data_IF_443828238653
#
_entry.id   IF_443828238653
#
_cell.length_a   1.000
_cell.length_b   1.000
_cell.length_c   1.000
_cell.angle_alpha   90.00
_cell.angle_beta   90.00
_cell.angle_gamma   90.00
#
_symmetry.space_group_name_H-M   'P 1'
#
loop_
_entity.id
_entity.type
_entity.pdbx_description
1 polymer ?
#
# COMPACT_ATOMS: atom_id res chain seq x y z
N UNK A 1 15.40 4.19 -17.35
CA UNK A 1 15.85 3.74 -15.90
C UNK A 1 17.21 4.64 -15.60
N UNK A 2 17.11 5.52 -14.71
CA UNK A 2 18.51 6.44 -13.99
C UNK A 2 19.60 5.48 -13.61
N UNK A 3 21.07 5.83 -13.87
CA UNK A 3 22.10 5.00 -13.18
C UNK A 3 22.21 5.55 -12.01
N UNK A 4 22.31 4.57 -11.30
CA UNK A 4 22.72 4.60 -9.68
C UNK A 4 24.10 3.87 -9.38
N UNK A 5 24.65 3.26 -10.17
CA UNK A 5 26.12 2.59 -9.88
C UNK A 5 26.77 3.80 -8.67
N UNK A 6 27.12 4.58 -9.24
CA UNK A 6 27.81 5.82 -8.29
C UNK A 6 26.79 5.93 -6.80
N UNK A 7 26.05 5.68 -7.05
CA UNK A 7 25.21 5.87 -5.22
C UNK A 7 25.87 4.84 -4.44
N UNK A 8 25.84 4.64 -2.82
CA UNK A 8 26.11 3.83 -2.10
C UNK A 8 25.00 3.57 -1.46
N UNK A 9 24.78 2.37 -0.80
CA UNK A 9 23.98 1.62 -0.09
C UNK A 9 23.40 1.91 1.20
N UNK A 10 22.36 2.19 1.52
CA UNK A 10 21.76 2.61 3.17
C UNK A 10 20.45 1.87 2.96
N UNK A 11 20.03 2.28 4.38
CA UNK A 11 18.59 1.96 4.66
C UNK A 11 18.04 3.14 4.00
N UNK A 12 16.92 2.46 3.58
CA UNK A 12 15.67 3.06 2.82
C UNK A 12 14.58 3.04 3.72
N UNK A 13 13.10 4.01 3.39
CA UNK A 13 12.30 3.15 4.24
C UNK A 13 11.54 4.33 3.24
N UNK A 14 9.84 3.90 3.07
CA UNK A 14 8.59 4.39 2.73
C UNK A 14 7.70 3.82 3.37
N UNK A 15 6.58 4.93 3.39
CA UNK A 15 5.61 4.82 4.14
C UNK A 15 4.30 5.47 3.14
N UNK A 16 3.44 4.81 2.53
CA UNK A 16 2.27 5.19 1.47
C UNK A 16 1.28 4.95 2.02
N UNK A 17 -0.03 5.71 1.92
CA UNK A 17 -1.06 5.36 2.23
C UNK A 17 -2.59 5.62 1.13
N UNK A 18 -3.43 4.53 1.11
CA UNK A 18 -4.45 4.77 0.33
C UNK A 18 -5.76 4.56 1.38
N UNK A 19 -6.48 5.22 0.81
CA UNK A 19 -7.97 5.37 1.22
C UNK A 19 -9.14 4.66 0.54
N UNK A 20 -9.61 3.53 0.82
CA UNK A 20 -10.84 2.66 0.58
C UNK A 20 -12.29 3.32 1.38
N UNK A 21 -13.11 4.09 0.77
CA UNK A 21 -14.64 4.46 1.07
C UNK A 21 -15.61 3.54 0.68
N UNK A 22 -16.76 2.87 2.28
CA UNK A 22 -17.61 2.31 1.24
C UNK A 22 -18.73 3.46 1.12
N UNK A 23 -19.58 2.50 0.58
CA UNK A 23 -21.10 3.17 0.43
C UNK A 23 -21.65 3.11 1.36
N UNK A 24 -21.78 2.43 2.64
CA UNK A 24 -22.16 2.01 3.46
C UNK A 24 -21.94 1.70 5.14
N UNK A 25 -22.28 1.77 6.07
CA UNK A 25 -21.72 1.60 7.25
C UNK A 25 -22.11 -0.24 7.17
N UNK A 26 -22.81 -0.52 6.93
CA UNK A 26 -23.56 -1.98 6.77
C UNK A 26 -22.05 -2.93 6.18
N UNK A 27 -21.56 -2.15 5.43
CA UNK A 27 -20.18 -2.73 4.50
C UNK A 27 -19.22 -3.01 5.42
N UNK A 28 -19.04 -2.04 6.03
CA UNK A 28 -17.55 -1.54 7.44
C UNK A 28 -18.09 -2.55 8.37
N UNK A 29 -19.46 -3.30 9.02
CA UNK A 29 -19.87 -4.06 10.13
C UNK A 29 -19.72 -5.67 9.40
N UNK A 30 -19.71 -5.70 8.05
CA UNK A 30 -19.39 -6.87 7.86
C UNK A 30 -18.32 -6.94 7.33
N UNK A 31 -17.40 -6.22 7.56
CA UNK A 31 -15.73 -6.54 7.66
C UNK A 31 -15.24 -6.95 9.04
N UNK A 32 -15.82 -5.89 10.21
CA UNK A 32 -15.24 -6.31 11.45
C UNK A 32 -15.93 -7.66 11.95
N UNK A 33 -17.13 -7.67 11.63
CA UNK A 33 -17.31 -9.54 11.97
C UNK A 33 -17.01 -10.37 11.19
N UNK A 34 -16.11 -10.40 9.59
CA UNK A 34 -15.97 -11.21 9.18
C UNK A 34 -17.02 -11.96 8.46
N UNK A 35 -18.24 -11.26 8.01
CA UNK A 35 -19.14 -12.25 7.09
C UNK A 35 -19.10 -11.34 6.00
N UNK A 36 -18.40 -11.02 4.87
CA UNK A 36 -17.64 -10.68 4.08
C UNK A 36 -18.15 -11.90 2.80
N UNK A 37 -18.83 -12.16 2.31
CA UNK A 37 -18.67 -13.51 1.44
C UNK A 37 -17.38 -14.06 0.56
N UNK A 38 -16.81 -13.52 0.24
CA UNK A 38 -15.38 -13.97 -0.19
C UNK A 38 -14.20 -13.88 0.84
N UNK A 39 -14.45 -13.94 2.32
CA UNK A 39 -13.75 -14.23 3.38
C UNK A 39 -13.01 -13.16 3.81
N UNK A 40 -12.49 -13.07 4.27
CA UNK A 40 -11.08 -12.22 5.33
C UNK A 40 -10.77 -11.15 4.33
N UNK A 41 -11.62 -10.09 4.35
CA UNK A 41 -10.72 -8.76 3.26
C UNK A 41 -9.41 -8.13 3.92
N UNK A 42 -9.19 -8.29 5.10
CA UNK A 42 -7.97 -7.18 5.06
C UNK A 42 -6.45 -8.39 5.47
N UNK A 43 -7.05 -9.65 5.95
CA UNK A 43 -5.89 -10.46 5.29
C UNK A 43 -5.63 -11.16 3.92
N UNK A 44 -6.67 -11.39 3.46
CA UNK A 44 -6.57 -11.42 2.05
C UNK A 44 -6.00 -9.53 1.27
N UNK A 45 -6.24 -8.96 1.68
CA UNK A 45 -5.50 -7.22 0.82
C UNK A 45 -4.26 -7.68 1.50
N UNK A 46 -4.06 -7.81 2.46
CA UNK A 46 -2.88 -7.99 2.93
C UNK A 46 -2.19 -8.81 2.36
N UNK A 47 -2.36 -9.92 2.40
CA UNK A 47 -1.40 -10.51 0.79
C UNK A 47 -0.93 -10.02 -0.45
N UNK A 48 -2.22 -9.83 -0.92
CA UNK A 48 -2.11 -9.00 -2.24
C UNK A 48 -0.99 -7.96 -2.39
N UNK A 49 -1.26 -7.14 -1.11
CA UNK A 49 -0.12 -6.05 -0.76
C UNK A 49 1.37 -6.54 -0.94
N UNK A 50 1.63 -7.77 -0.54
CA UNK A 50 3.13 -7.78 0.05
C UNK A 50 3.41 -8.51 -1.27
N UNK A 51 2.23 -9.17 -2.21
CA UNK A 51 3.18 -9.76 -3.50
C UNK A 51 3.17 -8.46 -4.47
N UNK A 52 2.26 -7.53 -4.61
CA UNK A 52 2.48 -6.26 -5.16
C UNK A 52 3.63 -5.43 -5.10
N UNK A 53 3.80 -5.34 -3.34
CA UNK A 53 5.16 -4.93 -3.29
C UNK A 53 6.27 -5.44 -4.36
N UNK A 54 6.58 -6.88 -4.30
CA UNK A 54 7.66 -7.54 -4.92
C UNK A 54 7.54 -7.33 -6.38
N UNK A 55 6.25 -7.22 -7.09
CA UNK A 55 6.18 -7.26 -8.20
C UNK A 55 6.19 -5.99 -8.77
N UNK A 56 6.56 -4.60 -8.16
CA UNK A 56 6.76 -3.15 -8.40
C UNK A 56 8.03 -2.96 -10.21
N UNK A 57 8.76 -3.60 -9.93
CA UNK A 57 9.63 -3.32 -10.78
C UNK A 57 9.29 -4.46 -12.50
N UNK A 58 8.46 -4.86 -12.03
CA UNK A 58 7.67 -6.04 -13.50
C UNK A 58 6.67 -5.06 -14.24
N UNK A 59 6.06 -3.93 -13.31
CA UNK A 59 4.94 -3.09 -13.83
C UNK A 59 5.47 -1.64 -14.27
N UNK A 60 6.31 -1.11 -13.57
CA UNK A 60 6.63 -0.05 -13.63
C UNK A 60 7.91 0.02 -14.42
N UNK A 61 7.95 0.39 -15.91
CA UNK A 61 9.10 0.14 -16.84
C UNK A 61 10.85 0.66 -16.14
N UNK A 62 10.62 2.04 -15.59
CA UNK A 62 11.80 2.34 -14.77
C UNK A 62 12.02 2.21 -13.36
N UNK A 63 11.73 1.65 -12.92
CA UNK A 63 12.00 1.07 -11.54
C UNK A 63 13.15 0.00 -11.52
N UNK A 64 13.65 0.62 -10.61
CA UNK A 64 15.03 -0.21 -10.28
C UNK A 64 14.67 -1.61 -9.95
N UNK A 65 15.25 -2.81 -10.45
CA UNK A 65 14.90 -4.13 -9.12
C UNK A 65 15.67 -3.89 -7.94
N UNK A 66 14.93 -4.65 -6.66
CA UNK A 66 15.59 -4.59 -5.66
C UNK A 66 14.76 -5.46 -4.89
N UNK A 67 16.21 -5.91 -3.74
CA UNK A 67 15.53 -6.97 -2.60
C UNK A 67 14.88 -6.07 -1.51
N UNK A 68 13.29 -6.54 -1.29
CA UNK A 68 12.53 -6.38 -0.28
C UNK A 68 13.26 -6.62 0.92
N UNK A 69 13.49 -6.40 2.35
CA UNK A 69 13.78 -6.50 3.15
C UNK A 69 13.04 -6.79 3.95
N UNK A 70 11.67 -5.51 4.34
CA UNK A 70 10.85 -5.18 4.92
C UNK A 70 9.88 -4.93 4.29
N UNK A 71 8.31 -5.54 4.14
CA UNK A 71 7.05 -4.81 4.06
C UNK A 71 5.97 -5.46 5.03
N UNK A 72 5.14 -4.57 5.24
CA UNK A 72 4.30 -4.33 6.37
C UNK A 72 2.78 -3.46 5.87
N UNK A 73 1.89 -3.92 6.18
CA UNK A 73 0.37 -3.25 5.98
C UNK A 73 -0.53 -3.14 7.47
N UNK A 74 -0.96 -1.62 7.65
CA UNK A 74 -1.81 -1.59 8.88
C UNK A 74 -2.51 -0.85 8.31
N UNK A 75 -4.00 -1.49 9.33
CA UNK A 75 -5.35 -0.58 8.90
C UNK A 75 -5.82 0.12 9.88
N UNK A 76 -6.87 1.17 9.52
CA UNK A 76 -7.04 2.02 10.51
C UNK A 76 -8.96 2.21 9.69
N UNK A 77 -9.44 1.86 10.87
CA UNK A 77 -11.27 2.04 10.20
C UNK A 77 -11.94 3.17 11.00
N UNK A 78 -11.98 4.16 10.68
CA UNK A 78 -12.73 5.33 11.04
C UNK A 78 -14.12 5.39 10.06
N UNK A 79 -15.29 5.58 10.97
CA UNK A 79 -16.57 5.34 10.03
C UNK A 79 -17.07 4.25 8.91
N UNK A 80 -16.87 5.50 7.50
CA UNK A 80 -17.02 4.91 6.30
C UNK A 80 -15.68 4.39 5.61
N UNK A 81 -14.06 4.70 6.48
CA UNK A 81 -13.50 4.47 5.35
C UNK A 81 -12.70 3.74 6.37
N UNK A 82 -11.46 3.11 4.85
CA UNK A 82 -10.63 2.28 5.95
C UNK A 82 -9.05 2.81 5.28
N UNK A 83 -8.19 3.46 6.29
CA UNK A 83 -7.08 3.64 5.54
C UNK A 83 -5.79 2.73 6.03
N UNK A 84 -4.95 2.61 4.63
CA UNK A 84 -4.39 1.66 4.31
C UNK A 84 -3.33 2.18 4.41
N UNK A 85 -2.21 1.52 5.84
CA UNK A 85 -0.17 2.16 5.60
C UNK A 85 0.55 1.13 5.45
N UNK A 86 1.15 1.12 3.89
CA UNK A 86 1.86 0.41 3.46
C UNK A 86 3.38 0.81 3.83
N UNK A 87 4.20 0.29 4.33
CA UNK A 87 5.53 0.94 4.57
C UNK A 87 6.31 -0.52 4.38
N UNK A 88 7.50 0.21 3.35
CA UNK A 88 8.47 -1.00 2.76
C UNK A 88 9.60 -0.16 3.21
N UNK A 89 10.90 -0.82 3.58
CA UNK A 89 12.25 -1.07 3.71
C UNK A 89 13.32 -2.06 3.20
N UNK A 90 14.51 -1.59 2.41
CA UNK A 90 15.77 -2.55 1.99
C UNK A 90 16.82 -1.59 2.50
N UNK A 91 18.12 -1.74 2.50
CA UNK A 91 19.59 -1.59 2.28
C UNK A 91 19.38 -1.45 0.57
N UNK A 92 19.73 -0.08 0.10
CA UNK A 92 19.89 -0.34 -1.47
C UNK A 92 20.25 1.08 -1.91
N UNK A 93 20.68 1.24 -3.02
CA UNK A 93 21.03 2.70 -4.02
C UNK A 93 19.73 3.79 -4.39
N UNK A 94 18.49 3.00 -3.98
CA UNK A 94 17.47 3.87 -4.59
C UNK A 94 16.45 3.87 -3.25
N UNK A 95 15.46 4.89 -3.61
CA UNK A 95 14.12 4.63 -2.62
C UNK A 95 13.63 3.40 -3.02
N UNK A 96 12.41 3.73 -1.90
CA UNK A 96 11.10 2.56 -2.23
C UNK A 96 9.65 3.15 -2.28
N UNK A 97 9.56 4.01 -2.48
CA UNK A 97 8.45 5.07 -2.56
C UNK A 97 7.53 4.35 -3.60
N UNK A 98 7.61 3.55 -4.83
CA UNK A 98 6.90 3.74 -5.51
C UNK A 98 6.49 1.62 -5.20
N UNK A 99 7.51 1.12 -4.33
CA UNK A 99 6.84 -0.16 -3.71
C UNK A 99 5.85 0.39 -2.63
N UNK A 100 5.87 0.75 -2.66
CA UNK A 100 5.26 1.62 -0.87
C UNK A 100 3.53 1.81 -2.03
N UNK A 101 3.53 2.55 -2.58
CA UNK A 101 2.12 3.03 -3.28
C UNK A 101 1.85 1.92 -4.36
N UNK A 102 2.40 1.16 -5.08
CA UNK A 102 1.83 -0.06 -5.72
C UNK A 102 1.39 -0.67 -4.65
N UNK A 103 2.29 -1.53 -3.75
CA UNK A 103 1.88 -2.52 -2.57
C UNK A 103 0.31 -1.49 -1.98
N UNK A 104 0.27 -0.34 -1.55
CA UNK A 104 -0.41 0.07 -1.00
C UNK A 104 -2.14 0.23 -1.77
N UNK A 105 -1.66 0.51 -3.53
CA UNK A 105 -2.66 0.04 -4.64
C UNK A 105 -3.48 -0.89 -4.74
N UNK A 106 -2.24 -1.91 -4.71
CA UNK A 106 -2.90 -3.64 -4.84
C UNK A 106 -3.69 -3.79 -3.53
N UNK A 107 -3.43 -3.40 -2.24
CA UNK A 107 -4.73 -3.86 -0.93
C UNK A 107 -5.88 -3.18 -1.33
N UNK A 108 -5.99 -1.80 -1.73
CA UNK A 108 -7.09 -1.06 -1.88
C UNK A 108 -7.95 -1.81 -2.84
N UNK A 109 -6.92 -2.22 -4.54
CA UNK A 109 -7.73 -2.80 -5.17
C UNK A 109 -8.45 -3.80 -5.08
N UNK A 110 -7.80 -4.66 -4.31
CA UNK A 110 -8.27 -6.26 -3.70
C UNK A 110 -9.08 -6.24 -2.46
N UNK A 111 -8.92 -4.71 -1.82
CA UNK A 111 -10.36 -4.33 -0.90
C UNK A 111 -11.75 -4.14 -1.98
N UNK A 112 -11.77 -3.18 -2.83
CA UNK A 112 -12.98 -2.90 -3.58
C UNK A 112 -13.15 -4.36 -4.76
N UNK A 113 -12.52 -5.42 -5.01
CA UNK A 113 -13.02 -6.27 -5.87
C UNK A 113 -13.47 -7.70 -4.62
N UNK A 114 -13.12 -7.36 -3.21
CA UNK A 114 -13.68 -8.02 -1.74
C UNK A 114 -15.00 -7.31 -1.78
N UNK A 115 -15.40 -6.21 -1.74
CA UNK A 115 -16.94 -5.41 -1.54
C UNK A 115 -17.64 -5.03 -2.34
N UNK A 116 -17.06 -5.05 -3.51
CA UNK A 116 -17.78 -5.18 -5.03
C UNK A 116 -19.13 -6.12 -5.11
N UNK A 117 -19.50 -7.50 -4.85
CA UNK A 117 -20.50 -7.87 -4.81
C UNK A 117 -21.52 -7.30 -3.50
N UNK A 118 -20.67 -6.90 -2.41
CA UNK A 118 -21.95 -6.31 -1.24
C UNK A 118 -21.84 -4.91 -1.46
N UNK A 119 -21.08 -4.18 -2.09
CA UNK A 119 -21.28 -2.36 -1.90
C UNK A 119 -20.83 -2.02 -3.17
N UNK A 120 -21.75 -1.25 -4.05
CA UNK A 120 -21.51 -1.00 -5.33
C UNK A 120 -21.07 0.59 -5.48
N UNK A 121 -20.74 1.01 -4.42
CA UNK A 121 -20.54 2.07 -4.15
C UNK A 121 -18.66 2.82 -3.13
N UNK A 122 -18.61 1.65 -3.34
CA UNK A 122 -17.06 1.73 -2.48
C UNK A 122 -15.81 2.19 -3.75
N UNK A 123 -15.19 3.07 -3.17
CA UNK A 123 -14.19 4.32 -3.84
C UNK A 123 -13.00 4.19 -3.29
N UNK A 124 -12.04 4.13 -4.09
CA UNK A 124 -10.53 4.34 -4.05
C UNK A 124 -10.48 5.98 -4.07
N UNK A 125 -10.13 6.40 -2.99
CA UNK A 125 -9.93 8.00 -2.95
C UNK A 125 -8.70 8.52 -3.01
N UNK A 126 -7.99 8.00 -2.21
CA UNK A 126 -5.93 8.72 -2.64
C UNK A 126 -5.37 7.17 -2.46
N UNK A 127 -3.84 7.30 -3.41
CA UNK A 127 -2.76 6.98 -2.63
C UNK A 127 -1.25 7.81 -2.88
N UNK A 128 -0.70 7.63 -1.92
CA UNK A 128 0.19 9.21 -1.64
C UNK A 128 1.03 8.36 -0.69
N UNK A 129 2.26 8.85 -1.11
CA UNK A 129 2.99 8.87 -0.44
C UNK A 129 3.39 9.32 1.04
N UNK A 130 3.46 9.45 2.49
CA UNK A 130 3.55 10.09 3.34
C UNK A 130 4.78 10.64 4.07
N UNK A 131 5.75 9.14 3.96
CA UNK A 131 7.17 9.45 4.42
C UNK A 131 7.71 8.66 3.49
N UNK A 132 9.11 9.30 3.11
CA UNK A 132 9.90 8.44 2.88
C UNK A 132 11.28 8.73 4.18
N UNK A 133 12.26 7.64 3.89
CA UNK A 133 13.66 8.48 4.44
C UNK A 133 14.58 7.41 4.31
N UNK A 134 15.98 8.41 4.11
CA UNK A 134 17.12 7.34 3.57
C UNK A 134 17.71 7.92 2.08
N UNK A 135 18.54 8.37 1.93
CA UNK A 135 19.43 8.81 1.15
C UNK A 135 19.60 10.11 0.39
N UNK A 136 19.01 11.24 -0.08
CA UNK A 136 19.72 12.82 -0.39
C UNK A 136 18.63 13.55 0.35
N UNK A 137 17.59 13.06 0.02
CA UNK A 137 16.05 14.01 0.50
C UNK A 137 15.09 12.73 1.63
N UNK A 138 14.44 13.16 2.86
CA UNK A 138 13.94 12.82 3.42
C UNK A 138 12.43 13.14 2.79
N UNK A 139 11.58 12.96 3.06
CA UNK A 139 9.78 13.49 3.22
C UNK A 139 9.08 12.72 4.34
N UNK A 140 8.15 13.82 5.29
CA UNK A 140 6.86 13.36 6.08
C UNK A 140 6.24 14.48 5.93
N UNK A 141 5.03 13.82 5.07
CA UNK A 141 3.76 14.89 5.67
C UNK A 141 3.10 14.51 6.57
N UNK A 142 2.20 15.47 7.04
CA UNK A 142 0.97 15.21 8.13
C UNK A 142 -0.81 14.41 7.66
N UNK A 143 -0.80 13.56 8.11
CA UNK A 143 -1.44 12.39 7.88
C UNK A 143 -3.20 13.44 8.36
N UNK A 144 -3.06 14.73 7.82
CA UNK A 144 -4.49 15.44 7.95
C UNK A 144 -5.51 14.08 6.99
#
# INVERSE_FOLDING_TARGET
MVDITHKEVTLRSATAEAIVRTGREETIRAIREGRVPKGDVLEMSKAAGLLGVKQTPYLLPDCHPLPIEEARVAYEMDGMEIRILMTVRTHYKTGVEVEAMHGASVVALTIYDMLKPIDKEVEIRTIRLLEKTGGKSDIRRSAD
#
